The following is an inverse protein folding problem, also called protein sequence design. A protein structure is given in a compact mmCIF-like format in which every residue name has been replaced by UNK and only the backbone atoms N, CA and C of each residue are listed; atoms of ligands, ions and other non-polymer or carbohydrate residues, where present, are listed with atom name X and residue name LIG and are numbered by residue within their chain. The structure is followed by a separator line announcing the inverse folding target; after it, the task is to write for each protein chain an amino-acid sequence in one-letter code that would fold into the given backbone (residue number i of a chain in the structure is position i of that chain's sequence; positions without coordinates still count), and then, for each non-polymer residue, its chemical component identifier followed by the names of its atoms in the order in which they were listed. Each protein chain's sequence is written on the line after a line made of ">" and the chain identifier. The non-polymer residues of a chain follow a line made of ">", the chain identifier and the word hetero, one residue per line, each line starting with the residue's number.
data_IF_824560384785
#
_entry.id   IF_824560384785
#
_cell.length_a   1.000
_cell.length_b   1.000
_cell.length_c   1.000
_cell.angle_alpha   90.00
_cell.angle_beta   90.00
_cell.angle_gamma   90.00
#
_symmetry.space_group_name_H-M   'P 1'
#
loop_
_entity.id
_entity.type
_entity.pdbx_description
1 polymer ?
#
# COMPACT_ATOMS: atom_id res chain seq x y z
N UNK A 1 -8.58 0.67 22.58
CA UNK A 1 -7.53 -0.09 21.96
C UNK A 1 -7.20 0.57 21.19
N UNK A 2 -5.62 0.74 21.31
CA UNK A 2 -4.75 1.30 20.37
C UNK A 2 -3.59 0.35 20.10
N UNK A 3 -3.38 0.49 18.65
CA UNK A 3 -2.61 -0.75 17.66
C UNK A 3 -1.41 0.81 17.37
N UNK A 4 -0.28 0.02 17.66
CA UNK A 4 0.75 0.66 16.74
C UNK A 4 1.70 0.00 16.35
N UNK A 5 2.09 0.13 14.74
CA UNK A 5 3.10 -0.28 14.17
C UNK A 5 4.17 0.55 13.10
N UNK A 6 4.20 1.64 13.84
CA UNK A 6 5.24 2.12 13.31
C UNK A 6 5.46 3.67 14.52
N UNK A 7 6.44 4.07 14.03
CA UNK A 7 7.21 5.83 14.62
C UNK A 7 7.61 6.66 13.67
N UNK A 8 7.00 6.43 13.00
CA UNK A 8 7.61 7.11 11.90
C UNK A 8 8.19 8.81 12.25
N UNK A 9 7.34 9.45 12.78
CA UNK A 9 7.12 10.88 13.56
C UNK A 9 8.07 11.13 14.85
N UNK A 10 8.31 10.28 15.91
CA UNK A 10 9.02 9.99 16.62
C UNK A 10 8.93 8.81 17.41
N UNK A 11 10.01 8.56 18.34
CA UNK A 11 10.11 6.77 18.66
C UNK A 11 9.74 6.84 19.89
N UNK A 12 8.66 7.45 20.24
CA UNK A 12 7.84 7.77 21.84
C UNK A 12 6.70 7.75 21.72
N UNK A 13 6.03 7.24 22.24
CA UNK A 13 4.06 7.13 22.10
C UNK A 13 3.86 7.46 24.23
N UNK A 14 4.18 8.63 24.39
CA UNK A 14 3.55 8.87 25.59
C UNK A 14 2.14 8.12 26.39
N UNK A 15 2.38 7.52 27.18
CA UNK A 15 0.76 6.98 27.32
C UNK A 15 0.52 7.85 29.38
N UNK A 16 -0.14 8.47 28.55
CA UNK A 16 -0.49 9.46 30.15
C UNK A 16 -1.47 8.79 30.97
N UNK A 17 -1.17 8.73 32.55
CA UNK A 17 -2.05 7.97 33.09
C UNK A 17 -3.37 7.85 33.37
N UNK A 18 -4.28 9.26 33.17
CA UNK A 18 -5.30 9.31 32.75
C UNK A 18 -6.25 8.17 31.87
N UNK A 19 -5.34 7.75 30.44
CA UNK A 19 -5.71 6.47 29.64
C UNK A 19 -5.50 5.47 30.76
N UNK A 20 -4.44 5.11 31.53
CA UNK A 20 -4.39 3.83 32.23
C UNK A 20 -5.77 3.83 33.05
N UNK A 21 -5.99 4.62 33.88
CA UNK A 21 -7.30 4.84 34.52
C UNK A 21 -8.85 4.55 33.76
N UNK A 22 -8.86 4.38 32.24
CA UNK A 22 -9.92 4.34 31.40
C UNK A 22 -9.51 2.78 30.99
N UNK A 23 -8.61 1.79 31.57
CA UNK A 23 -8.01 0.88 30.51
C UNK A 23 -7.83 0.68 29.30
N UNK A 24 -7.35 1.77 28.96
CA UNK A 24 -6.94 1.81 27.41
C UNK A 24 -5.95 0.75 26.79
N UNK A 25 -6.03 -0.43 26.42
CA UNK A 25 -4.80 -1.16 26.22
C UNK A 25 -3.76 -0.58 24.77
N UNK A 26 -2.69 -0.60 25.02
CA UNK A 26 -2.07 -0.04 23.72
C UNK A 26 -0.85 -0.99 23.21
N UNK A 27 -1.29 -1.85 22.20
CA UNK A 27 -0.74 -2.59 21.93
C UNK A 27 0.04 -2.73 20.93
N UNK A 28 1.63 -3.24 20.70
CA UNK A 28 2.33 -3.11 19.25
C UNK A 28 2.27 -4.23 18.09
N UNK A 29 2.03 -3.90 17.10
CA UNK A 29 1.81 -4.93 15.81
C UNK A 29 3.33 -5.06 14.99
N UNK A 30 3.77 -5.78 14.77
CA UNK A 30 4.97 -5.84 14.09
C UNK A 30 3.92 -6.80 12.93
N UNK A 31 4.76 -6.78 11.49
CA UNK A 31 4.00 -7.37 10.29
C UNK A 31 3.67 -8.81 10.57
N UNK A 32 2.18 -8.96 9.99
CA UNK A 32 1.73 -9.84 10.38
C UNK A 32 2.31 -11.04 9.52
N UNK A 33 1.70 -12.37 10.69
CA UNK A 33 1.79 -13.62 9.64
C UNK A 33 1.22 -14.16 8.31
N UNK A 34 2.06 -14.88 7.96
CA UNK A 34 1.64 -15.25 6.28
C UNK A 34 0.27 -16.11 5.54
N UNK A 35 -0.22 -16.61 7.26
CA UNK A 35 -1.88 -16.97 7.39
C UNK A 35 -2.74 -15.59 7.20
N UNK A 36 -2.46 -14.27 7.94
CA UNK A 36 -3.55 -13.07 8.48
C UNK A 36 -2.87 -12.65 6.78
N UNK A 37 -1.79 -12.79 5.97
CA UNK A 37 -1.25 -11.84 4.56
C UNK A 37 -1.83 -12.53 3.66
N UNK A 38 -2.41 -13.92 3.56
CA UNK A 38 -3.35 -14.66 2.78
C UNK A 38 -4.59 -14.51 3.19
N UNK A 39 -5.79 -14.18 4.11
CA UNK A 39 -7.04 -14.16 4.68
C UNK A 39 -6.92 -12.19 4.34
N UNK A 40 -5.74 -11.20 4.55
CA UNK A 40 -5.91 -9.90 3.95
C UNK A 40 -6.04 -9.73 2.39
N UNK A 41 -5.51 -10.80 1.55
CA UNK A 41 -5.24 -11.17 0.03
C UNK A 41 -7.23 -11.46 -0.56
N UNK A 42 -7.23 -12.79 0.22
CA UNK A 42 -8.46 -12.99 -0.15
C UNK A 42 -9.90 -12.44 0.45
N UNK A 43 -9.46 -11.35 1.32
CA UNK A 43 -10.59 -10.44 1.13
C UNK A 43 -10.84 -9.14 0.42
N UNK A 44 -9.33 -8.62 0.47
CA UNK A 44 -8.65 -7.68 -1.00
C UNK A 44 -9.91 -8.30 -1.99
N UNK A 45 -9.32 -9.44 -2.47
CA UNK A 45 -10.29 -10.02 -3.36
C UNK A 45 -11.61 -9.97 -3.76
N UNK A 46 -12.48 -10.32 -2.40
CA UNK A 46 -13.36 -10.59 -2.09
C UNK A 46 -14.24 -9.02 -2.37
N UNK A 47 -14.07 -8.07 -2.14
CA UNK A 47 -14.37 -6.89 -1.91
C UNK A 47 -13.84 -6.00 -2.84
N UNK A 48 -13.51 -6.58 -4.13
CA UNK A 48 -12.21 -5.77 -5.32
C UNK A 48 -11.94 -4.87 -4.78
N UNK A 49 -11.25 -4.43 -3.88
CA UNK A 49 -10.28 -3.28 -2.96
C UNK A 49 -9.34 -2.74 -3.91
N UNK A 50 -9.23 -1.70 -4.27
CA UNK A 50 -8.66 -1.19 -5.04
C UNK A 50 -7.26 -0.33 -5.13
N UNK A 51 -5.70 -1.03 -5.03
CA UNK A 51 -4.99 0.03 -4.26
C UNK A 51 -4.66 1.25 -4.88
N UNK A 52 -4.67 2.71 -4.15
CA UNK A 52 -3.97 4.03 -4.69
C UNK A 52 -2.86 3.57 -5.45
N UNK A 53 -2.76 3.76 -6.51
CA UNK A 53 -1.04 4.16 -7.17
C UNK A 53 -0.93 5.12 -7.46
N UNK A 54 0.52 5.88 -7.15
CA UNK A 54 1.00 7.30 -7.39
C UNK A 54 1.85 7.30 -8.61
N UNK A 55 2.26 6.38 -8.67
CA UNK A 55 3.69 6.41 -9.75
C UNK A 55 4.29 5.29 -10.40
N UNK A 56 4.18 4.86 -11.40
CA UNK A 56 4.57 3.22 -11.66
C UNK A 56 5.72 3.89 -12.75
N UNK A 57 6.94 3.38 -12.18
CA UNK A 57 8.43 3.05 -12.73
C UNK A 57 8.79 1.84 -13.76
N UNK A 58 9.22 2.30 -14.53
CA UNK A 58 9.13 1.61 -15.90
C UNK A 58 10.76 0.82 -15.80
N UNK A 59 11.38 -0.25 -15.53
CA UNK A 59 12.46 -1.01 -15.69
C UNK A 59 12.83 -0.95 -13.76
N UNK A 60 13.66 -1.72 -13.49
CA UNK A 60 14.28 -1.72 -12.43
C UNK A 60 15.21 -0.46 -12.52
N UNK A 61 15.73 -0.15 -13.51
CA UNK A 61 16.87 0.85 -13.39
C UNK A 61 16.66 1.91 -12.97
N UNK A 62 15.29 2.41 -12.94
CA UNK A 62 14.38 3.62 -11.87
C UNK A 62 14.24 3.50 -10.92
N UNK A 63 14.39 2.17 -10.40
CA UNK A 63 14.41 2.39 -8.81
C UNK A 63 14.79 3.48 -7.60
N UNK A 64 16.04 3.83 -8.16
CA UNK A 64 16.63 4.80 -7.36
C UNK A 64 15.44 5.97 -7.03
N UNK A 65 14.76 6.21 -8.29
CA UNK A 65 14.09 7.45 -8.24
C UNK A 65 12.83 7.34 -7.52
N UNK A 66 12.42 6.35 -7.24
CA UNK A 66 11.27 5.33 -6.54
C UNK A 66 12.03 5.62 -4.97
N UNK A 67 13.16 5.72 -4.48
CA UNK A 67 13.23 5.72 -3.19
C UNK A 67 13.22 6.90 -3.38
N UNK A 68 13.60 8.17 -3.77
CA UNK A 68 13.92 9.57 -3.74
C UNK A 68 12.37 10.23 -3.44
N UNK A 69 11.31 9.76 -4.10
CA UNK A 69 9.99 9.83 -3.78
C UNK A 69 9.33 9.71 -2.77
N UNK A 70 10.29 8.55 -2.02
CA UNK A 70 9.36 7.79 -0.73
C UNK A 70 10.08 8.82 0.05
N UNK A 71 11.37 9.11 0.36
CA UNK A 71 12.79 9.96 1.11
C UNK A 71 11.78 11.51 1.35
N UNK A 72 11.29 12.00 -0.06
CA UNK A 72 10.32 13.67 -0.10
C UNK A 72 8.95 13.33 0.57
N UNK A 73 8.58 12.53 1.34
CA UNK A 73 6.92 12.09 1.50
C UNK A 73 6.17 13.00 0.82
N UNK A 74 6.30 12.89 -0.11
CA UNK A 74 4.96 13.60 -1.22
C UNK A 74 4.12 12.98 -1.61
N UNK A 75 4.51 11.63 -1.63
CA UNK A 75 3.19 10.59 -2.25
C UNK A 75 2.47 9.80 -1.45
N UNK A 76 1.19 10.24 -1.08
CA UNK A 76 0.55 9.27 -0.72
C UNK A 76 -0.38 8.06 -1.26
N UNK A 77 0.60 7.77 -1.75
CA UNK A 77 0.01 6.17 -2.39
C UNK A 77 1.42 4.77 -2.35
N UNK A 78 1.19 3.62 -3.23
CA UNK A 78 1.87 2.87 -3.35
C UNK A 78 2.66 3.48 -4.83
N UNK A 79 4.44 2.86 -4.68
CA UNK A 79 5.24 3.32 -5.84
C UNK A 79 5.72 1.95 -6.59
N UNK A 80 4.71 1.48 -7.85
CA UNK A 80 5.22 0.32 -8.32
C UNK A 80 6.55 0.37 -9.35
N UNK A 81 7.33 -0.63 -9.64
CA UNK A 81 8.32 -0.65 -10.49
C UNK A 81 8.11 -1.64 -10.97
N UNK A 82 8.03 -1.77 -11.97
CA UNK A 82 7.82 -2.99 -13.58
C UNK A 82 9.23 -3.40 -13.92
N UNK A 83 9.12 -4.58 -13.05
CA UNK A 83 10.44 -5.47 -13.62
C UNK A 83 10.14 -6.77 -14.39
N UNK A 84 10.92 -6.39 -15.79
CA UNK A 84 10.35 -7.39 -16.96
C UNK A 84 9.93 -7.08 -18.11
N UNK A 85 10.78 -6.09 -19.16
CA UNK A 85 10.58 -5.92 -20.42
C UNK A 85 10.36 -7.14 -21.18
N UNK A 86 9.25 -7.38 -21.49
CA UNK A 86 8.89 -7.89 -23.03
C UNK A 86 8.87 -7.06 -23.58
N UNK A 87 9.73 -7.46 -24.57
CA UNK A 87 10.15 -6.40 -25.88
C UNK A 87 9.27 -6.70 -26.52
N UNK A 88 8.33 -5.87 -27.14
CA UNK A 88 7.91 -6.42 -28.34
C UNK A 88 5.85 -6.56 -27.91
N UNK A 89 5.53 -5.65 -27.29
CA UNK A 89 4.00 -5.81 -27.99
C UNK A 89 2.92 -4.39 -27.11
N UNK A 90 3.39 -2.99 -27.76
CA UNK A 90 2.72 -1.86 -27.42
C UNK A 90 1.12 -1.86 -27.97
N UNK A 91 0.30 -1.56 -26.80
CA UNK A 91 -1.18 -1.56 -27.69
C UNK A 91 -2.00 -1.91 -27.17
N UNK A 92 -2.28 -2.92 -26.33
CA UNK A 92 -3.35 -3.74 -26.27
C UNK A 92 -3.65 -4.18 -24.42
N UNK A 93 -2.40 -3.72 -23.43
CA UNK A 93 -2.52 -3.72 -22.14
C UNK A 93 -3.41 -2.06 -21.70
N UNK A 94 -2.95 -1.16 -21.99
CA UNK A 94 -3.68 -0.22 -21.33
C UNK A 94 -4.85 0.04 -21.94
N UNK A 95 -5.48 -0.83 -23.20
CA UNK A 95 -6.91 -0.84 -23.50
C UNK A 95 -7.76 -2.11 -22.17
N UNK A 96 -7.14 -2.96 -21.88
CA UNK A 96 -7.94 -3.70 -21.04
C UNK A 96 -8.11 -3.40 -19.74
N UNK A 97 -7.34 -2.03 -19.42
CA UNK A 97 -7.50 -1.33 -17.73
C UNK A 97 -8.14 -0.56 -18.00
N UNK A 98 -8.40 0.43 -19.10
CA UNK A 98 -8.93 1.73 -19.49
C UNK A 98 -10.64 0.60 -19.67
N UNK A 99 -10.74 -0.52 -20.61
CA UNK A 99 -12.02 -1.34 -20.55
C UNK A 99 -12.31 -1.87 -19.37
N UNK A 100 -11.83 -2.12 -18.35
CA UNK A 100 -12.34 -2.12 -17.21
C UNK A 100 -12.96 -1.36 -16.05
N UNK A 101 -12.48 -0.31 -16.55
CA UNK A 101 -12.94 0.80 -15.74
C UNK A 101 -14.33 1.58 -16.38
N UNK A 102 -14.38 1.50 -17.90
CA UNK A 102 -15.31 1.50 -18.22
C UNK A 102 -16.45 0.92 -17.92
N UNK A 103 -16.35 -0.71 -18.08
CA UNK A 103 -17.26 -1.61 -18.08
C UNK A 103 -18.02 -1.37 -16.64
N UNK A 104 -17.44 -1.00 -15.58
CA UNK A 104 -17.35 -0.38 -14.20
C UNK A 104 -18.54 0.60 -14.05
N UNK A 105 -18.48 1.60 -14.93
CA UNK A 105 -18.96 2.66 -14.61
C UNK A 105 -20.56 2.11 -15.36
N UNK A 106 -21.01 1.25 -16.16
CA UNK A 106 -22.10 1.08 -16.89
C UNK A 106 -22.94 -0.09 -16.11
N UNK A 107 -23.05 -0.50 -15.25
CA UNK A 107 -23.95 -1.51 -14.25
C UNK A 107 -23.81 -0.87 -12.76
#
# INVERSE_FOLDING_TARGET
>A
MVVCYGMTASPSIPLAMPAVLKNVDLLGSTMGSTAELQAATDFAAKHKLKPSVSVVLEGLENAERGFELIEKGRESGKIVVRVGTRSGSESNESRMYARWTYLAYAI
#
